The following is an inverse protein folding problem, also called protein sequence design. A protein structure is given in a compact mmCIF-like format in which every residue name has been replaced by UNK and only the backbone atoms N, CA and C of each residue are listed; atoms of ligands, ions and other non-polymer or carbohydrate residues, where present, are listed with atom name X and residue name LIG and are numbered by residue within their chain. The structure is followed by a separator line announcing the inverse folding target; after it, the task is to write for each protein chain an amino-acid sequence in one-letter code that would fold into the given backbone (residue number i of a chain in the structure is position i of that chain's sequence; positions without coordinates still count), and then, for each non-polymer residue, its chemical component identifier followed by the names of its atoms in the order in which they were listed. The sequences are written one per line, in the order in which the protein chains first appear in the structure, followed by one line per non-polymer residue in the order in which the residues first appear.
data_IF_527306512572
#
_entry.id   IF_527306512572
#
_cell.length_a   1.000
_cell.length_b   1.000
_cell.length_c   1.000
_cell.angle_alpha   90.00
_cell.angle_beta   90.00
_cell.angle_gamma   90.00
#
_symmetry.space_group_name_H-M   'P 1'
#
loop_
_entity.id
_entity.type
_entity.pdbx_description
1 polymer ?
#
# COMPACT_ATOMS: atom_id res chain seq x y z
N UNK A 1 -9.06 16.23 -0.75
CA UNK A 1 -10.00 15.26 0.34
C UNK A 1 -9.78 13.92 0.35
N UNK A 2 -9.35 14.20 1.81
CA UNK A 2 -8.89 12.90 2.88
C UNK A 2 -10.42 12.39 3.42
N UNK A 3 -10.67 11.12 2.40
CA UNK A 3 -12.22 10.54 3.03
C UNK A 3 -11.97 10.43 4.34
N UNK A 4 -12.86 10.68 4.86
CA UNK A 4 -13.44 10.52 6.44
C UNK A 4 -13.73 9.08 6.48
N UNK A 5 -13.75 8.01 5.89
CA UNK A 5 -14.05 6.83 6.05
C UNK A 5 -14.42 6.20 7.86
N UNK A 6 -15.46 5.87 7.78
CA UNK A 6 -15.55 5.33 9.52
C UNK A 6 -14.52 4.19 9.64
N UNK A 7 -14.17 4.23 10.57
CA UNK A 7 -13.16 3.41 11.54
C UNK A 7 -13.53 2.45 12.64
N UNK A 8 -14.34 3.32 13.26
CA UNK A 8 -14.85 2.38 14.63
C UNK A 8 -15.31 1.10 13.76
N UNK A 9 -14.85 -0.08 14.48
CA UNK A 9 -14.93 -1.34 14.94
C UNK A 9 -14.36 -2.49 13.69
N UNK A 10 -13.57 -1.77 12.65
CA UNK A 10 -12.88 -2.50 11.42
C UNK A 10 -11.75 -2.97 12.59
N UNK A 11 -12.07 -4.54 12.22
CA UNK A 11 -10.72 -5.39 12.99
C UNK A 11 -9.03 -5.50 11.88
N UNK A 12 -8.90 -5.10 11.19
CA UNK A 12 -7.80 -4.49 10.56
C UNK A 12 -7.85 -2.26 10.92
N UNK A 13 -7.54 -1.69 11.63
CA UNK A 13 -7.66 -0.44 11.40
C UNK A 13 -6.63 -0.10 10.59
N UNK A 14 -7.11 1.58 9.99
CA UNK A 14 -5.88 2.30 9.70
C UNK A 14 -5.25 2.66 10.16
N UNK A 15 -4.03 2.77 9.18
CA UNK A 15 -2.88 3.81 9.79
C UNK A 15 -1.83 4.27 9.19
N UNK A 16 -0.93 5.06 9.68
CA UNK A 16 -0.06 5.80 8.31
C UNK A 16 1.69 6.08 8.98
N UNK A 17 2.77 6.23 7.84
CA UNK A 17 4.01 6.48 8.84
C UNK A 17 4.43 7.61 7.85
N UNK A 18 4.66 8.31 8.65
CA UNK A 18 5.46 9.89 7.82
C UNK A 18 7.61 9.62 7.88
N UNK A 19 8.12 9.71 6.90
CA UNK A 19 9.16 9.69 6.68
C UNK A 19 10.18 10.96 5.74
N UNK A 20 11.11 10.83 6.10
CA UNK A 20 11.78 12.00 5.31
C UNK A 20 12.64 11.25 4.31
N UNK A 21 12.23 11.96 3.28
CA UNK A 21 13.32 11.76 1.80
C UNK A 21 13.92 12.70 1.20
N UNK A 22 15.66 13.31 1.52
CA UNK A 22 16.19 14.49 1.00
C UNK A 22 15.78 15.32 1.94
N UNK A 23 15.08 15.34 3.23
CA UNK A 23 14.58 16.45 4.19
C UNK A 23 13.22 16.98 3.78
N UNK A 24 12.25 16.56 2.86
CA UNK A 24 10.84 16.48 2.70
C UNK A 24 9.87 14.74 2.88
N UNK A 25 8.98 15.70 3.58
CA UNK A 25 8.17 14.47 4.24
C UNK A 25 7.14 13.67 3.10
N UNK A 26 7.44 12.60 3.41
CA UNK A 26 7.00 11.60 2.16
C UNK A 26 5.51 10.43 3.34
N UNK A 27 4.33 10.13 2.84
CA UNK A 27 3.76 9.79 4.04
C UNK A 27 2.95 8.69 3.43
N UNK A 28 2.76 7.57 4.14
CA UNK A 28 2.72 6.10 3.32
C UNK A 28 1.04 5.81 4.58
N UNK A 29 0.03 5.78 3.65
CA UNK A 29 -1.03 5.51 4.61
C UNK A 29 -1.60 3.85 4.56
N UNK A 30 -1.85 2.97 5.64
CA UNK A 30 -1.98 1.53 5.04
C UNK A 30 -3.49 1.21 6.66
N UNK A 31 -4.08 0.31 5.84
CA UNK A 31 -4.53 -0.54 6.69
C UNK A 31 -3.92 -1.56 6.97
N UNK A 32 -3.52 -1.63 8.44
CA UNK A 32 -2.78 -2.39 8.88
C UNK A 32 -3.26 -4.19 9.15
N UNK A 33 -2.69 -5.16 8.36
CA UNK A 33 -2.93 -6.70 7.98
C UNK A 33 -2.72 -6.79 9.47
N UNK A 34 -3.54 -7.57 9.50
CA UNK A 34 -3.59 -8.90 10.69
C UNK A 34 -4.28 -10.77 9.88
N UNK A 35 -3.19 -11.03 10.03
CA UNK A 35 -3.37 -12.41 9.42
C UNK A 35 -4.11 -13.59 10.29
N UNK A 36 -4.56 -13.06 11.59
CA UNK A 36 -5.56 -14.03 12.48
C UNK A 36 -5.59 -15.54 12.18
N UNK A 37 -3.99 -16.18 12.26
CA UNK A 37 -4.03 -17.59 12.26
C UNK A 37 -3.86 -18.12 10.77
N UNK A 38 -4.60 -17.00 9.47
CA UNK A 38 -4.79 -17.43 7.76
C UNK A 38 -3.08 -17.66 7.38
N UNK A 39 -2.59 -18.69 6.61
CA UNK A 39 -1.96 -18.19 5.31
C UNK A 39 -2.41 -17.08 4.31
N UNK A 40 -1.43 -15.71 4.67
CA UNK A 40 -2.54 -14.94 3.64
C UNK A 40 -1.97 -14.72 2.28
N UNK A 41 -0.43 -14.84 2.16
CA UNK A 41 0.44 -14.70 1.23
C UNK A 41 0.73 -15.90 0.39
N UNK A 42 0.46 -16.40 -0.70
CA UNK A 42 0.27 -17.84 -1.01
C UNK A 42 -0.27 -18.60 -0.47
N UNK A 43 -1.28 -18.17 0.01
CA UNK A 43 -2.69 -18.52 0.49
C UNK A 43 -3.86 -18.13 -0.40
N UNK A 44 -4.95 -18.55 -0.03
CA UNK A 44 -6.68 -18.35 -0.94
C UNK A 44 -6.78 -16.92 -1.00
N UNK A 45 -6.23 -15.93 0.32
CA UNK A 45 -6.53 -14.81 0.51
C UNK A 45 -5.72 -13.96 -0.62
N UNK A 46 -4.62 -14.74 -0.51
CA UNK A 46 -3.22 -13.56 -1.46
C UNK A 46 -2.42 -14.62 -2.14
N UNK A 47 -3.13 -15.08 -3.05
CA UNK A 47 -2.26 -16.08 -3.94
C UNK A 47 -1.07 -15.72 -4.95
N UNK A 48 0.39 -16.36 -5.09
CA UNK A 48 1.22 -16.05 -5.81
C UNK A 48 0.77 -15.84 -7.06
N UNK A 49 1.25 -14.92 -7.83
CA UNK A 49 1.07 -14.51 -9.34
C UNK A 49 -0.20 -13.94 -9.40
N UNK A 50 -1.16 -14.09 -8.74
CA UNK A 50 -2.17 -12.42 -8.71
C UNK A 50 -1.99 -11.22 -8.27
N UNK A 51 -2.34 -10.61 -8.94
CA UNK A 51 -2.68 -9.01 -8.44
C UNK A 51 -3.18 -8.79 -7.61
N UNK A 52 -2.72 -8.40 -5.89
CA UNK A 52 -3.03 -8.08 -5.05
C UNK A 52 -3.19 -6.15 -4.43
N UNK A 53 -4.47 -6.00 -3.94
CA UNK A 53 -4.44 -4.78 -3.36
C UNK A 53 -3.52 -4.43 -2.23
N UNK A 54 -2.44 -4.08 -1.78
CA UNK A 54 -1.42 -4.28 -1.18
C UNK A 54 -2.10 -3.51 0.23
N UNK A 55 -2.16 -4.29 1.39
CA UNK A 55 -3.05 -3.49 2.66
C UNK A 55 -4.06 -4.05 2.55
N UNK A 56 -4.48 -4.32 4.23
CA UNK A 56 -6.12 -4.32 4.90
C UNK A 56 -7.24 -3.19 4.20
N UNK A 57 -8.18 -3.94 3.42
CA UNK A 57 -9.20 -3.24 3.49
C UNK A 57 -9.28 -2.32 2.09
N UNK A 58 -8.31 -1.02 2.23
CA UNK A 58 -8.14 -0.10 1.31
C UNK A 58 -6.20 -0.51 1.05
N UNK A 59 -6.18 0.07 -0.67
CA UNK A 59 -4.93 0.05 -1.03
C UNK A 59 -3.82 0.87 -0.37
N UNK A 60 -2.66 0.34 -0.41
CA UNK A 60 -1.87 1.45 0.32
C UNK A 60 -1.58 2.44 -0.12
N UNK A 61 -1.50 3.53 0.12
CA UNK A 61 -1.06 4.98 0.05
C UNK A 61 -0.26 5.55 0.41
N UNK A 62 0.82 6.16 -1.44
CA UNK A 62 2.00 6.93 -0.72
C UNK A 62 1.58 8.31 -1.45
N UNK A 63 2.66 8.77 -0.92
CA UNK A 63 2.09 10.65 -0.96
C UNK A 63 3.27 11.44 -0.87
N UNK A 64 3.74 11.92 -1.97
CA UNK A 64 5.28 12.73 -1.84
C UNK A 64 5.73 13.71 -2.55
N UNK A 65 5.42 14.79 -1.90
CA UNK A 65 5.77 16.11 -2.49
C UNK A 65 7.24 16.39 -3.21
N UNK A 66 7.87 15.13 -3.38
CA UNK A 66 9.21 15.46 -4.07
C UNK A 66 9.66 14.05 -4.91
N UNK A 67 10.70 13.94 -5.58
CA UNK A 67 10.39 13.10 -6.30
C UNK A 67 11.02 11.43 -6.02
N UNK A 68 10.38 10.42 -5.94
CA UNK A 68 11.51 9.35 -5.35
C UNK A 68 11.47 8.18 -5.97
N UNK A 69 12.00 6.45 -5.51
CA UNK A 69 12.15 5.66 -6.32
C UNK A 69 11.53 4.98 -5.26
N UNK A 70 10.17 3.71 -5.59
CA UNK A 70 9.94 2.41 -5.24
C UNK A 70 10.22 1.30 -6.20
N UNK A 71 10.68 0.60 -5.48
CA UNK A 71 10.94 -0.76 -6.05
C UNK A 71 11.86 -0.61 -7.36
N UNK A 72 12.63 0.16 -7.58
CA UNK A 72 13.28 0.96 -9.10
C UNK A 72 12.20 1.83 -10.07
N UNK A 73 11.14 2.37 -9.50
CA UNK A 73 10.66 2.41 -10.51
C UNK A 73 10.37 4.00 -9.34
N UNK A 74 10.97 5.58 -10.41
CA UNK A 74 11.25 6.56 -10.21
C UNK A 74 9.54 7.19 -10.69
N UNK A 75 8.96 7.67 -9.19
CA UNK A 75 7.62 8.78 -9.64
C UNK A 75 8.18 10.11 -9.06
N UNK A 76 7.25 10.67 -10.17
CA UNK A 76 6.98 12.66 -9.74
C UNK A 76 5.97 12.61 -8.18
N UNK A 77 6.05 13.70 -7.40
CA UNK A 77 5.79 14.53 -6.44
C UNK A 77 3.88 14.21 -6.58
N UNK A 78 3.46 13.40 -6.03
CA UNK A 78 1.88 13.21 -5.83
C UNK A 78 1.52 12.22 -5.01
N UNK A 79 0.22 11.37 -5.67
CA UNK A 79 -0.21 10.58 -4.66
C UNK A 79 -0.31 9.23 -5.62
N UNK A 80 0.15 8.22 -4.97
CA UNK A 80 -0.29 6.59 -5.92
C UNK A 80 -1.00 5.91 -4.84
N UNK A 81 -1.26 4.78 -5.11
CA UNK A 81 -1.89 3.63 -4.84
C UNK A 81 -1.14 2.19 -5.27
N UNK A 82 -0.35 1.48 -4.61
CA UNK A 82 0.30 0.47 -4.36
C UNK A 82 -0.17 -1.12 -4.70
N UNK A 83 -0.18 -1.51 -5.60
CA UNK A 83 -0.59 -3.19 -5.63
C UNK A 83 0.81 -3.65 -5.79
N UNK A 84 0.33 -4.57 -5.38
CA UNK A 84 1.56 -6.32 -5.62
C UNK A 84 1.08 -7.17 -6.08
N UNK A 85 2.46 -7.83 -6.84
CA UNK A 85 1.68 -9.35 -7.77
C UNK A 85 3.18 -10.56 -6.56
N UNK A 86 2.88 -10.73 -5.68
CA UNK A 86 3.91 -11.70 -4.27
C UNK A 86 3.80 -13.02 -5.99
N UNK A 87 4.90 -13.27 -5.48
CA UNK A 87 5.82 -14.88 -5.92
C UNK A 87 6.30 -15.11 -4.35
N UNK A 88 6.82 -16.59 -5.05
CA UNK A 88 7.54 -17.35 -4.06
C UNK A 88 8.99 -17.00 -3.91
N UNK A 89 9.25 -16.68 -4.92
CA UNK A 89 11.00 -15.65 -4.65
C UNK A 89 10.97 -14.26 -5.33
N UNK A 90 10.72 -13.88 -5.63
CA UNK A 90 10.04 -12.13 -6.16
C UNK A 90 8.65 -11.66 -5.79
N UNK A 91 8.67 -10.29 -5.67
CA UNK A 91 7.50 -9.76 -6.08
C UNK A 91 7.55 -8.55 -6.98
N UNK A 92 6.48 -8.23 -7.84
CA UNK A 92 6.27 -7.25 -8.70
C UNK A 92 5.21 -6.07 -8.61
N UNK A 93 5.80 -5.21 -8.15
CA UNK A 93 5.39 -4.04 -7.38
C UNK A 93 4.89 -2.80 -8.68
N UNK A 94 3.58 -2.57 -8.60
CA UNK A 94 3.01 -1.57 -9.42
C UNK A 94 1.97 -0.48 -8.66
N UNK A 95 3.00 0.69 -8.84
CA UNK A 95 2.72 1.98 -8.60
C UNK A 95 1.56 2.90 -9.16
N UNK A 96 0.20 3.07 -9.24
CA UNK A 96 -0.82 3.61 -10.02
C UNK A 96 -1.22 5.33 -9.50
N UNK A 97 -1.32 5.68 -10.12
CA UNK A 97 -1.74 6.78 -9.95
C UNK A 97 -3.38 7.03 -9.91
N UNK A 98 -3.96 6.08 -9.90
CA UNK A 98 -5.55 5.93 -9.48
C UNK A 98 -5.81 6.16 -8.09
N UNK A 99 -5.88 6.87 -7.70
CA UNK A 99 -6.65 7.03 -6.06
C UNK A 99 -7.65 6.71 -5.72
N UNK A 100 -8.68 6.15 -6.48
CA UNK A 100 -9.82 5.99 -6.32
C UNK A 100 -10.31 4.17 -6.81
N UNK A 101 -11.20 3.83 -6.00
CA UNK A 101 -11.47 2.54 -6.20
C UNK A 101 -12.99 2.54 -7.01
#
# INVERSE_FOLDING_TARGET
VVMNMPTEGRVSPLDSITFQVDGDPVKLCYGRPSARGRTMIGGPDVPFGRLWRTGANEPTMIHTTVPITVAGIAIAPGSYSLYTVPGEERWEVVVNRSITQ
#
